data_IF_565232567147
#
_entry.id   IF_565232567147
#
_cell.length_a   1.000
_cell.length_b   1.000
_cell.length_c   1.000
_cell.angle_alpha   90.00
_cell.angle_beta   90.00
_cell.angle_gamma   90.00
#
_symmetry.space_group_name_H-M   'P 1'
#
loop_
_entity.id
_entity.type
_entity.pdbx_description
1 polymer ?
#
# COMPACT_ATOMS: atom_id res chain seq x y z
N UNK A 1 3.72 -17.41 -9.50
CA UNK A 1 4.95 -18.79 -10.29
C UNK A 1 5.77 -17.59 -11.39
N UNK A 2 5.15 -17.69 -12.28
CA UNK A 2 5.39 -17.14 -13.80
C UNK A 2 6.91 -16.17 -13.14
N UNK A 3 7.16 -15.18 -12.20
CA UNK A 3 8.36 -14.52 -12.25
C UNK A 3 9.12 -15.42 -11.34
N UNK A 4 9.14 -16.42 -10.62
CA UNK A 4 9.96 -17.68 -9.74
C UNK A 4 10.36 -17.74 -11.31
N UNK A 5 9.78 -18.26 -11.83
CA UNK A 5 10.43 -19.72 -13.54
C UNK A 5 11.12 -18.42 -14.27
N UNK A 6 10.78 -17.14 -14.24
CA UNK A 6 11.46 -16.30 -15.21
C UNK A 6 13.27 -16.00 -14.57
N UNK A 7 12.81 -15.81 -13.10
CA UNK A 7 13.96 -15.71 -12.17
C UNK A 7 15.62 -16.94 -12.58
N UNK A 8 14.33 -18.05 -12.74
CA UNK A 8 15.53 -19.16 -12.45
C UNK A 8 15.89 -19.48 -13.90
N UNK A 9 15.29 -19.13 -14.54
CA UNK A 9 15.83 -19.28 -16.23
C UNK A 9 16.68 -18.08 -16.65
N UNK A 10 16.71 -16.79 -16.05
CA UNK A 10 17.82 -15.54 -16.50
C UNK A 10 18.88 -16.13 -15.77
N UNK A 11 18.61 -16.65 -14.23
CA UNK A 11 20.42 -17.73 -13.96
C UNK A 11 20.33 -18.53 -14.35
N UNK A 12 19.46 -19.50 -15.27
CA UNK A 12 20.57 -20.71 -15.45
C UNK A 12 20.61 -20.32 -16.94
N UNK A 13 19.99 -19.13 -17.43
CA UNK A 13 20.32 -19.08 -19.79
C UNK A 13 21.47 -17.71 -19.62
N UNK A 14 21.37 -17.27 -18.34
CA UNK A 14 22.52 -15.64 -18.47
C UNK A 14 23.49 -15.37 -17.73
N UNK A 15 23.46 -16.96 -16.63
CA UNK A 15 24.29 -16.84 -15.76
C UNK A 15 24.20 -15.26 -14.41
N UNK A 16 22.96 -14.57 -14.58
CA UNK A 16 22.29 -13.74 -13.45
C UNK A 16 22.05 -13.60 -12.33
N UNK A 17 23.09 -13.13 -11.44
CA UNK A 17 22.82 -13.02 -10.13
C UNK A 17 21.44 -12.04 -9.63
N UNK A 18 20.71 -12.97 -8.65
CA UNK A 18 19.38 -12.13 -8.43
C UNK A 18 19.80 -11.97 -6.73
N UNK A 19 19.31 -10.30 -6.66
CA UNK A 19 19.70 -10.28 -5.23
C UNK A 19 18.37 -9.90 -4.50
N UNK A 20 17.57 -10.15 -3.64
CA UNK A 20 16.10 -10.01 -3.11
C UNK A 20 16.36 -9.00 -1.70
N UNK A 21 16.35 -8.10 -1.84
CA UNK A 21 15.65 -7.24 -0.81
C UNK A 21 14.39 -6.86 -0.49
N UNK A 22 13.79 -6.78 0.99
CA UNK A 22 12.61 -7.02 1.61
C UNK A 22 12.94 -7.01 2.77
N UNK A 23 11.66 -5.89 3.27
CA UNK A 23 11.47 -5.65 4.77
C UNK A 23 10.47 -7.63 5.38
N UNK A 24 9.61 -7.96 4.54
CA UNK A 24 9.18 -9.31 5.03
C UNK A 24 9.48 -10.43 3.89
N UNK A 25 10.33 -11.29 3.98
CA UNK A 25 10.70 -12.12 2.80
C UNK A 25 9.44 -13.37 2.69
N UNK A 26 9.22 -13.07 1.47
CA UNK A 26 8.07 -14.32 1.28
C UNK A 26 9.19 -16.10 1.05
N UNK A 27 8.05 -16.92 1.32
CA UNK A 27 9.04 -18.35 1.10
C UNK A 27 8.80 -18.40 -0.39
N UNK A 28 10.14 -18.20 -1.15
CA UNK A 28 10.45 -18.37 -2.47
C UNK A 28 11.33 -19.68 -2.95
N UNK A 29 11.93 -20.68 -1.50
CA UNK A 29 12.49 -21.81 -1.89
C UNK A 29 11.65 -23.49 -1.82
N UNK A 30 12.22 -24.14 -1.93
CA UNK A 30 11.08 -25.36 -2.00
C UNK A 30 10.07 -25.83 -2.37
N UNK A 31 9.60 -26.55 -1.98
CA UNK A 31 7.98 -26.93 -2.53
C UNK A 31 7.16 -25.93 -2.23
N UNK A 32 6.41 -25.54 -2.89
CA UNK A 32 5.50 -24.26 -2.94
C UNK A 32 4.15 -25.14 -3.12
N UNK A 33 2.91 -24.68 -1.86
CA UNK A 33 1.66 -25.60 -2.05
C UNK A 33 0.78 -24.79 -1.67
N UNK A 34 -0.04 -24.79 -2.68
CA UNK A 34 -1.43 -24.26 -2.62
C UNK A 34 -2.77 -25.76 -2.28
N UNK A 35 -4.28 -25.51 -2.21
CA UNK A 35 -5.46 -26.40 -2.30
C UNK A 35 -5.35 -27.20 -3.30
N UNK A 36 -4.28 -27.04 -4.65
CA UNK A 36 -4.42 -27.35 -5.59
C UNK A 36 -3.42 -28.11 -6.09
N UNK A 37 -2.89 -29.55 -5.94
CA UNK A 37 -1.37 -30.07 -6.08
C UNK A 37 -0.90 -30.09 -7.49
N UNK A 38 -1.76 -29.96 -8.19
CA UNK A 38 -1.27 -29.92 -10.03
C UNK A 38 -1.05 -28.21 -10.06
N UNK A 39 -1.47 -27.65 -9.16
CA UNK A 39 -0.50 -26.51 -9.26
C UNK A 39 0.50 -25.82 -8.24
N UNK A 40 1.00 -27.01 -7.66
CA UNK A 40 1.96 -26.65 -6.63
C UNK A 40 3.30 -26.58 -7.72
N UNK A 41 4.39 -25.80 -7.21
CA UNK A 41 5.67 -25.29 -7.52
C UNK A 41 7.28 -25.52 -7.07
N UNK A 42 7.92 -26.12 -7.99
CA UNK A 42 9.48 -26.10 -6.65
C UNK A 42 9.81 -24.28 -7.09
N UNK A 43 10.18 -24.04 -6.00
CA UNK A 43 10.82 -22.64 -5.94
C UNK A 43 12.15 -22.80 -6.20
N UNK A 44 12.81 -21.54 -5.63
CA UNK A 44 14.26 -21.40 -6.31
C UNK A 44 15.06 -22.11 -5.19
N UNK A 45 16.03 -22.43 -6.48
CA UNK A 45 17.23 -23.82 -5.54
C UNK A 45 18.21 -22.84 -5.19
N UNK A 46 19.16 -23.04 -3.86
CA UNK A 46 20.38 -22.51 -3.64
C UNK A 46 20.10 -21.21 -2.78
N UNK A 47 19.17 -20.82 -2.02
CA UNK A 47 19.14 -19.21 -1.66
C UNK A 47 20.46 -19.08 -0.45
N UNK A 48 20.92 -18.27 -0.75
CA UNK A 48 22.63 -17.74 0.34
C UNK A 48 21.61 -16.35 0.74
N UNK A 49 21.22 -16.46 2.61
CA UNK A 49 21.32 -15.91 3.28
C UNK A 49 22.53 -14.88 3.39
N UNK A 50 22.33 -13.53 2.83
CA UNK A 50 23.46 -12.48 3.60
C UNK A 50 24.08 -12.30 4.48
N UNK A 51 22.91 -11.66 5.32
CA UNK A 51 22.72 -11.98 7.07
C UNK A 51 22.59 -13.14 7.74
N UNK A 52 23.89 -13.94 7.89
CA UNK A 52 23.31 -15.33 8.79
C UNK A 52 22.50 -14.96 10.06
N UNK A 53 21.40 -16.13 10.36
CA UNK A 53 20.51 -15.97 11.28
C UNK A 53 21.54 -15.52 12.67
N UNK A 54 22.50 -16.14 13.12
CA UNK A 54 23.57 -16.18 13.75
C UNK A 54 23.77 -14.73 14.47
N UNK A 55 23.70 -13.52 13.85
CA UNK A 55 23.76 -12.57 14.10
C UNK A 55 22.67 -12.04 15.28
N UNK A 56 21.19 -12.62 15.15
CA UNK A 56 20.25 -12.18 15.44
C UNK A 56 19.79 -10.81 15.70
N UNK A 57 19.90 -10.45 14.39
CA UNK A 57 19.70 -8.78 13.93
C UNK A 57 18.46 -8.68 14.22
N UNK A 58 17.36 -9.04 14.06
CA UNK A 58 15.89 -9.02 14.47
C UNK A 58 15.41 -8.43 16.23
N UNK A 59 16.72 -9.10 16.82
CA UNK A 59 16.41 -9.15 18.45
C UNK A 59 17.34 -7.78 18.51
N UNK A 60 18.38 -7.80 18.12
CA UNK A 60 19.45 -6.56 18.31
C UNK A 60 18.58 -5.15 17.63
N UNK A 61 17.69 -5.06 16.63
CA UNK A 61 17.21 -4.48 16.21
C UNK A 61 15.85 -4.09 16.41
N UNK A 62 15.32 -4.25 17.60
CA UNK A 62 13.80 -4.53 17.91
C UNK A 62 13.97 -3.37 18.43
N UNK A 63 12.89 -2.03 18.22
CA UNK A 63 12.71 -1.38 18.82
C UNK A 63 11.19 -0.37 19.07
N UNK A 64 10.43 -1.66 18.53
CA UNK A 64 9.08 -1.58 18.89
C UNK A 64 8.35 -2.75 19.40
N UNK A 65 7.21 -2.13 20.36
CA UNK A 65 5.88 -3.13 20.97
C UNK A 65 5.00 -3.76 20.36
N UNK A 66 3.89 -4.43 19.83
CA UNK A 66 2.84 -4.58 19.50
C UNK A 66 2.20 -4.93 20.60
N UNK A 67 0.85 -3.90 20.53
CA UNK A 67 0.21 -4.07 21.15
C UNK A 67 -1.27 -4.56 20.64
N UNK A 68 -1.90 -5.64 20.52
CA UNK A 68 -3.11 -5.88 19.75
C UNK A 68 -4.10 -6.47 20.02
N UNK A 69 -5.56 -5.44 19.68
CA UNK A 69 -6.63 -5.17 19.88
C UNK A 69 -7.72 -5.82 18.66
N UNK A 70 -8.37 -7.22 19.22
CA UNK A 70 -8.50 -7.58 18.13
C UNK A 70 -10.45 -7.61 18.10
N UNK A 71 -10.91 -6.77 19.45
CA UNK A 71 -11.63 -5.97 19.45
C UNK A 71 -12.63 -5.28 18.72
N UNK A 72 -13.67 -5.66 18.07
CA UNK A 72 -13.89 -4.51 16.86
C UNK A 72 -14.48 -3.07 17.33
N UNK A 73 -13.58 -2.32 17.30
CA UNK A 73 -13.85 -0.48 17.69
C UNK A 73 -14.57 0.29 16.60
N UNK A 74 -15.53 1.25 17.42
CA UNK A 74 -15.99 2.29 16.42
C UNK A 74 -15.16 3.59 16.12
N UNK A 75 -15.19 4.05 14.94
CA UNK A 75 -14.42 5.44 14.36
C UNK A 75 -14.01 6.44 15.46
N UNK A 76 -15.19 6.48 16.36
CA UNK A 76 -15.29 7.44 17.60
C UNK A 76 -14.02 6.66 18.37
N UNK A 77 -13.88 5.35 18.40
CA UNK A 77 -13.47 4.77 20.09
C UNK A 77 -12.03 4.83 19.06
N UNK A 78 -11.51 5.16 17.87
CA UNK A 78 -10.09 4.94 17.71
C UNK A 78 -9.94 6.24 17.49
N UNK A 79 -10.52 7.08 16.63
CA UNK A 79 -10.28 8.23 17.05
C UNK A 79 -9.88 8.96 18.64
N UNK A 80 -10.94 8.79 19.18
CA UNK A 80 -10.06 9.18 20.74
C UNK A 80 -9.19 8.25 21.17
N UNK A 81 -8.84 7.18 20.68
CA UNK A 81 -7.19 6.62 21.15
C UNK A 81 -6.33 7.18 20.10
N UNK A 82 -6.02 7.56 19.10
CA UNK A 82 -5.42 8.26 18.27
C UNK A 82 -5.21 10.11 19.07
N UNK A 83 -6.36 10.47 19.05
CA UNK A 83 -5.77 11.97 19.59
C UNK A 83 -5.20 11.83 21.72
N UNK A 84 -5.13 10.51 22.15
CA UNK A 84 -4.56 10.31 23.48
C UNK A 84 -3.09 10.93 23.01
N UNK A 85 -2.50 10.73 21.69
CA UNK A 85 -0.76 11.05 21.45
C UNK A 85 -0.57 12.06 20.90
N UNK A 86 0.27 13.06 21.08
CA UNK A 86 0.75 14.26 20.86
C UNK A 86 1.41 13.98 19.17
N UNK A 87 2.40 12.88 18.67
CA UNK A 87 2.63 12.77 17.23
C UNK A 87 2.34 11.16 17.31
N UNK A 88 1.72 10.69 16.23
CA UNK A 88 0.54 9.70 15.72
C UNK A 88 0.52 9.26 14.77
N UNK A 89 0.69 8.21 13.82
CA UNK A 89 1.02 7.88 12.82
C UNK A 89 -0.78 6.68 12.69
N UNK A 90 -1.69 6.77 12.18
CA UNK A 90 -3.00 5.85 12.43
C UNK A 90 -2.70 5.36 10.75
N UNK A 91 -2.94 4.11 10.35
CA UNK A 91 -3.12 3.28 9.18
C UNK A 91 -3.64 2.33 9.10
N UNK A 92 -5.09 2.83 8.21
CA UNK A 92 -6.22 2.13 7.50
C UNK A 92 -5.89 1.70 6.16
N UNK A 93 -6.99 0.48 5.95
CA UNK A 93 -7.16 -0.05 4.60
C UNK A 93 -7.53 0.12 3.48
N UNK A 94 -8.01 1.03 4.02
CA UNK A 94 -9.81 1.77 2.59
C UNK A 94 -9.03 3.45 3.37
N UNK A 95 -9.43 4.35 1.91
CA UNK A 95 -9.59 5.95 1.54
C UNK A 95 -10.82 6.23 2.64
N UNK A 96 -11.48 5.34 2.66
CA UNK A 96 -13.04 5.46 3.20
C UNK A 96 -12.42 5.70 5.00
N UNK A 97 -12.17 4.88 5.17
CA UNK A 97 -11.34 4.40 6.79
C UNK A 97 -10.93 5.98 7.05
N UNK A 98 -10.22 6.00 6.14
CA UNK A 98 -9.03 7.32 6.53
C UNK A 98 -9.53 9.11 6.83
N UNK A 99 -10.86 8.93 5.41
CA UNK A 99 -11.49 10.16 5.76
C UNK A 99 -12.29 10.12 6.94
N UNK A 100 -13.22 9.30 7.33
CA UNK A 100 -13.68 8.95 8.34
C UNK A 100 -13.21 9.13 9.72
N UNK A 101 -12.03 8.25 10.13
CA UNK A 101 -11.10 8.71 11.04
C UNK A 101 -10.64 10.19 11.48
N UNK A 102 -10.01 11.01 9.78
CA UNK A 102 -9.59 12.19 10.04
C UNK A 102 -10.38 13.48 10.03
N UNK A 103 -11.77 13.47 10.14
CA UNK A 103 -12.92 14.05 10.04
C UNK A 103 -13.36 14.40 11.60
N UNK A 104 -13.07 12.72 12.29
CA UNK A 104 -13.39 13.00 13.80
C UNK A 104 -12.42 13.10 14.66
N UNK A 105 -11.19 13.18 14.33
CA UNK A 105 -10.16 13.83 14.56
C UNK A 105 -10.19 15.28 15.58
N UNK A 106 -10.01 15.70 16.87
CA UNK A 106 -9.98 16.45 17.10
C UNK A 106 -9.09 18.16 16.54
N UNK A 107 -9.45 19.20 16.31
CA UNK A 107 -8.90 20.23 15.82
C UNK A 107 -7.57 20.56 16.22
N UNK A 108 -7.15 20.26 16.82
CA UNK A 108 -6.53 20.53 18.69
C UNK A 108 -5.12 20.09 17.51
N UNK A 109 -3.88 20.90 17.76
CA UNK A 109 -2.90 20.91 17.07
C UNK A 109 -2.98 20.65 15.18
N UNK A 110 -2.12 19.98 14.64
CA UNK A 110 -2.07 19.80 13.10
C UNK A 110 -2.41 18.34 12.67
N UNK A 111 -3.59 18.07 12.10
CA UNK A 111 -4.16 16.98 11.54
C UNK A 111 -3.44 17.21 9.90
N UNK A 112 -3.05 15.45 9.71
CA UNK A 112 -2.68 15.70 8.29
C UNK A 112 -3.38 14.11 7.94
N UNK A 113 -3.62 14.43 6.35
CA UNK A 113 -4.48 13.09 5.72
C UNK A 113 -3.23 12.74 4.26
N UNK A 114 -3.28 11.50 4.38
CA UNK A 114 -2.24 10.78 3.38
C UNK A 114 -3.61 9.38 2.46
N UNK A 115 -3.61 9.69 1.35
CA UNK A 115 -4.69 8.43 1.09
C UNK A 115 -3.88 8.71 -0.84
N UNK A 116 -4.40 7.74 -1.33
CA UNK A 116 -4.60 7.93 -3.03
C UNK A 116 -5.31 8.83 -3.48
N UNK A 117 -6.31 9.69 -2.68
CA UNK A 117 -7.11 10.43 -3.51
C UNK A 117 -6.61 11.83 -3.26
N UNK A 118 -5.27 12.03 -2.70
CA UNK A 118 -4.36 13.13 -3.17
C UNK A 118 -3.45 12.78 -4.38
N UNK A 119 -3.17 13.93 -5.07
CA UNK A 119 -2.82 13.76 -6.23
C UNK A 119 -1.21 13.59 -5.82
N UNK A 120 -0.03 13.12 -6.92
CA UNK A 120 1.40 12.77 -6.27
C UNK A 120 2.12 14.29 -5.99
N UNK A 121 1.74 14.99 -6.60
CA UNK A 121 2.46 16.55 -6.42
C UNK A 121 1.88 16.77 -4.88
N UNK A 122 0.71 16.50 -4.14
CA UNK A 122 0.10 17.12 -2.97
C UNK A 122 0.49 15.80 -2.30
N UNK A 123 0.51 14.43 -2.51
CA UNK A 123 1.04 13.54 -1.25
C UNK A 123 2.67 14.02 -0.86
N UNK A 124 3.17 14.16 -1.50
CA UNK A 124 5.08 14.84 -1.55
C UNK A 124 4.98 16.02 -0.87
N UNK A 125 4.01 16.66 -0.96
CA UNK A 125 4.47 18.41 -0.25
C UNK A 125 3.61 17.59 0.99
N UNK A 126 2.91 17.52 0.91
CA UNK A 126 2.12 16.54 3.09
C UNK A 126 3.06 16.07 3.03
N UNK A 127 4.42 14.91 2.77
CA UNK A 127 5.58 13.66 2.80
C UNK A 127 6.31 15.21 3.61
N UNK A 128 6.66 16.24 2.82
CA UNK A 128 7.70 17.49 3.40
C UNK A 128 7.25 18.26 4.38
N UNK A 129 5.79 18.36 4.34
CA UNK A 129 5.35 18.81 5.88
C UNK A 129 5.24 18.13 6.89
N UNK A 130 4.88 17.00 6.72
CA UNK A 130 5.07 15.70 8.14
C UNK A 130 6.34 15.42 8.77
N UNK A 131 7.11 15.90 7.64
CA UNK A 131 8.83 15.94 8.26
C UNK A 131 9.47 16.67 8.83
N UNK A 132 8.59 17.83 8.25
CA UNK A 132 9.37 19.15 9.11
C UNK A 132 8.68 18.94 10.00
N UNK A 133 7.45 18.94 10.65
CA UNK A 133 6.60 19.09 11.71
C UNK A 133 6.64 18.32 12.77
N UNK A 134 7.80 17.23 12.22
CA UNK A 134 8.26 15.90 13.57
C UNK A 134 9.41 16.09 14.16
N UNK A 135 9.82 16.99 13.01
CA UNK A 135 11.10 17.91 13.73
C UNK A 135 11.41 19.18 14.55
N UNK A 136 10.25 19.69 14.41
CA UNK A 136 10.00 20.86 14.76
C UNK A 136 9.23 20.80 16.53
N UNK A 137 9.72 21.86 17.60
CA UNK A 137 9.34 21.53 19.14
C UNK A 137 7.89 22.02 18.86
N UNK A 138 8.07 23.32 18.47
CA UNK A 138 7.11 24.00 18.28
C UNK A 138 5.50 23.56 17.82
N UNK A 139 5.57 22.85 17.66
CA UNK A 139 4.33 22.16 17.21
C UNK A 139 4.05 20.42 17.82
N UNK A 140 3.46 20.63 19.10
CA UNK A 140 3.84 19.59 19.86
C UNK A 140 3.06 18.54 19.60
N UNK A 141 1.65 18.51 18.38
CA UNK A 141 0.54 17.52 18.28
C UNK A 141 0.33 17.79 17.06
N UNK A 142 1.15 16.30 16.35
CA UNK A 142 1.05 16.43 14.59
C UNK A 142 0.29 14.70 14.98
N UNK A 143 -0.98 14.87 14.22
CA UNK A 143 -1.83 13.31 13.90
C UNK A 143 -1.95 12.85 12.31
N UNK A 144 -2.11 12.08 11.71
CA UNK A 144 -1.53 11.73 10.32
C UNK A 144 -2.92 10.51 10.26
N UNK A 145 -3.68 10.35 9.49
CA UNK A 145 -4.11 9.15 9.00
C UNK A 145 -3.94 9.38 7.94
N UNK A 146 -3.57 8.22 7.36
CA UNK A 146 -3.29 7.27 6.26
C UNK A 146 -3.90 5.84 5.84
N UNK A 147 -3.77 5.52 4.66
CA UNK A 147 -3.86 4.18 4.15
C UNK A 147 -1.97 4.20 3.64
N UNK A 148 -2.23 2.03 3.12
CA UNK A 148 -0.90 1.60 2.94
C UNK A 148 0.40 2.45 2.67
N UNK A 149 -0.25 3.82 1.40
CA UNK A 149 0.86 4.71 0.78
C UNK A 149 1.79 4.31 1.40
N UNK A 150 1.91 4.67 3.03
CA UNK A 150 3.11 5.30 3.99
C UNK A 150 3.90 3.92 4.43
N UNK A 151 3.15 2.74 3.98
CA UNK A 151 4.21 1.65 4.37
C UNK A 151 5.75 1.28 3.70
N UNK A 152 5.57 1.63 2.43
CA UNK A 152 6.50 1.35 1.51
C UNK A 152 6.77 3.20 1.30
N UNK A 153 8.21 3.13 1.14
CA UNK A 153 8.75 3.98 0.03
C UNK A 153 8.90 5.40 0.88
N UNK A 154 8.25 5.93 2.01
CA UNK A 154 8.33 6.71 2.74
C UNK A 154 8.81 6.79 3.68
N UNK A 155 9.94 8.05 4.07
CA UNK A 155 11.17 7.60 5.52
C UNK A 155 10.10 9.01 6.24
N UNK A 156 9.34 8.42 6.52
CA UNK A 156 8.89 8.95 8.48
C UNK A 156 9.30 8.28 9.41
N UNK A 157 9.29 9.46 10.79
CA UNK A 157 9.55 8.43 12.13
C UNK A 157 8.54 8.90 13.18
N UNK A 158 7.77 7.90 13.58
CA UNK A 158 6.75 8.34 14.67
C UNK A 158 7.13 7.55 15.71
N UNK A 159 6.47 8.28 17.42
CA UNK A 159 6.64 7.49 18.69
C UNK A 159 5.39 6.04 18.39
N UNK A 160 4.45 6.87 18.18
CA UNK A 160 3.44 5.60 18.35
C UNK A 160 2.38 5.64 16.86
N UNK A 161 2.77 4.21 16.47
CA UNK A 161 1.67 4.13 14.93
C UNK A 161 0.51 3.23 15.37
N UNK A 162 -0.06 3.50 15.11
CA UNK A 162 -2.18 2.55 14.87
C UNK A 162 -1.84 2.05 13.72
N UNK A 163 -2.31 1.04 13.27
CA UNK A 163 -2.41 0.35 12.19
C UNK A 163 -3.96 -1.09 12.18
N UNK A 164 -4.53 -0.35 11.45
CA UNK A 164 -6.01 -1.16 11.07
C UNK A 164 -5.56 -2.54 10.06
N UNK A 165 -5.89 -4.24 11.42
CA UNK A 165 -5.58 -5.09 11.45
C UNK A 165 -5.53 -5.75 9.76
N UNK A 166 -4.81 -6.65 8.89
CA UNK A 166 -4.36 -6.29 7.83
C UNK A 166 -3.47 -7.90 8.01
N UNK A 167 -2.82 -8.64 6.60
CA UNK A 167 -1.53 -9.05 6.77
C UNK A 167 -0.42 -8.90 7.19
N UNK A 168 -0.03 -10.09 8.42
CA UNK A 168 1.65 -9.63 9.22
C UNK A 168 2.38 -9.13 8.37
N UNK A 169 2.89 -8.93 7.05
CA UNK A 169 3.73 -8.13 6.25
C UNK A 169 3.64 -6.31 6.13
N UNK A 170 1.98 -6.28 6.04
CA UNK A 170 1.74 -4.80 6.48
C UNK A 170 1.68 -4.40 7.74
N UNK A 171 1.73 -5.29 8.38
CA UNK A 171 1.20 -4.43 10.07
C UNK A 171 3.39 -4.62 10.49
N UNK A 172 3.95 -5.10 10.15
CA UNK A 172 5.43 -5.03 10.33
C UNK A 172 5.59 -3.81 9.83
N UNK A 173 5.73 -3.45 8.33
CA UNK A 173 5.93 -2.58 7.66
C UNK A 173 5.73 -0.95 8.00
N UNK A 174 4.01 -0.96 8.70
CA UNK A 174 3.33 0.18 9.77
C UNK A 174 4.48 0.38 10.66
N UNK A 175 4.79 -1.48 11.32
CA UNK A 175 6.01 -0.87 12.52
C UNK A 175 7.25 -0.03 12.37
N UNK A 176 7.30 -0.67 11.48
CA UNK A 176 8.41 0.02 10.41
C UNK A 176 8.72 1.50 10.54
N UNK A 177 7.20 2.07 10.50
CA UNK A 177 7.59 4.02 10.79
C UNK A 177 7.24 4.22 12.54
N UNK A 178 7.19 3.38 13.12
CA UNK A 178 7.39 3.68 14.91
C UNK A 178 8.64 3.03 15.50
N UNK A 179 9.02 4.48 15.98
CA UNK A 179 10.59 4.38 16.48
C UNK A 179 11.65 4.01 15.21
N UNK A 180 11.93 4.33 14.72
CA UNK A 180 12.41 4.26 13.24
C UNK A 180 14.07 4.75 13.08
N UNK A 181 14.07 5.85 13.61
CA UNK A 181 15.55 6.31 14.15
C UNK A 181 16.34 6.32 15.37
N UNK A 182 15.02 5.24 15.92
CA UNK A 182 15.42 5.10 17.57
C UNK A 182 15.65 5.43 18.33
N UNK A 183 15.08 6.90 18.32
CA UNK A 183 14.97 7.86 19.42
C UNK A 183 14.56 7.74 20.64
N UNK A 184 13.68 6.94 20.39
CA UNK A 184 12.92 6.33 22.25
C UNK A 184 14.05 4.95 22.19
N UNK A 185 13.68 4.47 23.30
CA UNK A 185 14.09 3.43 23.83
C UNK A 185 12.98 2.26 23.29
N UNK A 186 11.56 2.42 23.43
CA UNK A 186 10.71 1.51 22.79
C UNK A 186 9.27 2.42 21.88
N UNK A 187 9.60 2.08 20.79
CA UNK A 187 8.67 3.03 20.19
C UNK A 187 6.58 1.59 20.38
N UNK A 188 5.68 2.19 20.31
CA UNK A 188 4.45 1.29 20.26
C UNK A 188 3.59 1.19 19.28
N UNK A 189 3.68 0.06 18.51
CA UNK A 189 2.31 0.08 17.55
C UNK A 189 0.97 -0.58 18.11
N UNK A 190 0.22 0.04 17.76
CA UNK A 190 -1.77 -0.55 17.69
C UNK A 190 -1.84 -1.34 16.98
N UNK A 191 -1.97 -2.56 16.89
CA UNK A 191 -2.86 -3.25 15.93
C UNK A 191 -4.55 -3.02 16.13
N UNK A 192 -5.21 -2.74 15.66
CA UNK A 192 -6.79 -2.84 15.69
C UNK A 192 -7.42 -3.29 14.86
N UNK A 193 -9.07 -3.44 15.47
CA UNK A 193 -9.95 -3.77 14.45
C UNK A 193 -11.11 -2.80 14.40
N UNK A 194 -11.76 -2.36 12.93
CA UNK A 194 -13.38 -2.06 13.16
C UNK A 194 -14.17 -2.76 13.49
N UNK A 195 -15.16 -2.30 13.76
CA UNK A 195 -16.13 -2.89 14.04
C UNK A 195 -16.80 -3.84 12.60
N UNK A 196 -17.85 -5.12 12.88
CA UNK A 196 -17.79 -5.76 11.98
C UNK A 196 -18.64 -5.26 10.62
N UNK A 197 -19.45 -3.94 10.69
CA UNK A 197 -20.08 -3.50 9.67
C UNK A 197 -18.27 -2.77 8.41
N UNK A 198 -17.63 -2.74 8.86
CA UNK A 198 -16.53 -1.75 8.54
C UNK A 198 -14.90 -3.13 8.02
N UNK A 199 -15.69 -4.07 7.32
CA UNK A 199 -14.89 -4.94 7.23
C UNK A 199 -13.63 -4.80 6.18
N UNK A 200 -12.41 -5.50 6.18
CA UNK A 200 -11.36 -5.47 5.56
C UNK A 200 -12.01 -5.99 4.32
N UNK A 201 -11.37 -5.22 3.14
CA UNK A 201 -11.49 -5.09 1.99
C UNK A 201 -11.36 -6.54 1.35
N UNK A 202 -12.41 -7.06 0.67
CA UNK A 202 -11.83 -8.48 -0.13
C UNK A 202 -10.98 -8.79 -1.03
N UNK A 203 -10.49 -10.03 -1.62
CA UNK A 203 -9.51 -10.28 -2.10
C UNK A 203 -8.34 -10.50 -1.59
N UNK A 204 -7.49 -9.98 -2.21
CA UNK A 204 -5.78 -10.17 -1.43
C UNK A 204 -5.35 -9.99 0.21
N UNK A 205 -6.06 -8.52 0.43
CA UNK A 205 -6.13 -8.04 1.59
C UNK A 205 -6.32 -8.92 2.81
N UNK A 206 -7.90 -9.75 2.43
CA UNK A 206 -8.84 -10.35 3.26
C UNK A 206 -8.07 -11.30 3.71
N UNK A 207 -7.05 -12.20 2.16
CA UNK A 207 -6.73 -13.53 2.45
C UNK A 207 -5.58 -13.23 2.89
N UNK A 208 -4.63 -12.42 3.38
CA UNK A 208 -3.55 -11.86 4.00
C UNK A 208 -3.77 -11.90 5.34
N UNK A 209 -5.01 -11.26 5.83
CA UNK A 209 -5.09 -11.18 7.55
C UNK A 209 -5.69 -12.41 7.78
N UNK A 210 -6.51 -13.52 7.30
CA UNK A 210 -6.94 -14.33 7.50
C UNK A 210 -5.51 -15.60 7.38
N UNK A 211 -4.40 -15.34 6.89
CA UNK A 211 -3.60 -15.88 7.13
C UNK A 211 -2.66 -16.06 8.37
N UNK A 212 -2.65 -14.16 8.89
CA UNK A 212 -2.31 -14.24 10.12
C UNK A 212 -3.03 -14.14 11.35
N UNK A 213 -4.24 -14.60 11.17
CA UNK A 213 -5.31 -14.93 12.04
C UNK A 213 -4.89 -16.08 12.51
N UNK A 214 -4.44 -17.32 11.89
CA UNK A 214 -4.45 -18.46 12.07
C UNK A 214 -2.66 -18.66 12.81
N UNK A 215 -2.21 -17.94 12.70
CA UNK A 215 -1.38 -17.72 13.17
C UNK A 215 -0.67 -18.42 14.67
N UNK A 216 -0.13 -19.28 15.51
CA UNK A 216 -0.37 -19.91 17.06
C UNK A 216 -0.53 -18.29 17.70
N UNK A 217 -1.08 -18.46 18.64
CA UNK A 217 -1.61 -17.29 19.48
C UNK A 217 -0.37 -16.80 20.31
N UNK A 218 0.90 -17.30 20.33
CA UNK A 218 1.43 -16.97 21.39
C UNK A 218 2.62 -16.51 20.24
N UNK A 219 2.95 -16.48 18.84
CA UNK A 219 3.41 -16.16 18.00
C UNK A 219 4.57 -14.65 18.33
N UNK A 220 5.66 -14.77 18.01
CA UNK A 220 6.54 -13.61 18.46
C UNK A 220 6.47 -12.96 16.46
N UNK A 221 5.36 -11.71 16.26
CA UNK A 221 5.25 -11.66 14.92
C UNK A 221 6.40 -10.96 14.35
N UNK A 222 7.76 -10.69 15.30
CA UNK A 222 9.12 -9.84 14.62
C UNK A 222 9.78 -11.07 14.19
N UNK A 223 9.08 -12.54 14.97
CA UNK A 223 10.54 -13.29 14.56
C UNK A 223 10.44 -13.90 13.24
N UNK A 224 11.42 -14.40 12.17
CA UNK A 224 11.30 -14.34 10.89
C UNK A 224 11.08 -16.37 10.85
N UNK A 225 10.93 -17.02 11.51
CA UNK A 225 9.98 -18.22 11.63
C UNK A 225 8.45 -17.76 11.52
N UNK A 226 7.21 -16.87 12.06
CA UNK A 226 6.62 -16.55 12.54
C UNK A 226 6.60 -15.66 10.90
N UNK A 227 7.15 -14.88 10.62
CA UNK A 227 6.88 -14.60 9.00
C UNK A 227 6.88 -15.79 7.62
N UNK A 228 7.69 -16.66 7.92
CA UNK A 228 7.58 -18.11 7.40
C UNK A 228 6.55 -18.61 7.11
N UNK A 229 6.09 -19.17 8.46
CA UNK A 229 4.52 -19.87 8.60
C UNK A 229 3.40 -18.89 8.15
N UNK A 230 3.71 -17.25 8.29
CA UNK A 230 2.31 -16.90 7.65
C UNK A 230 2.28 -17.14 6.01
N UNK A 231 3.29 -16.61 5.57
CA UNK A 231 3.69 -17.22 4.12
C UNK A 231 2.87 -18.51 3.61
N UNK A 232 3.75 -19.45 4.44
CA UNK A 232 2.68 -20.67 4.29
C UNK A 232 1.22 -21.07 4.23
N UNK A 233 0.79 -19.96 5.48
CA UNK A 233 -0.79 -20.02 5.56
C UNK A 233 -1.66 -19.07 4.69
N UNK A 234 -0.82 -18.26 3.88
CA UNK A 234 -1.40 -17.48 2.79
C UNK A 234 -0.97 -18.45 1.53
N UNK A 235 -0.30 -19.44 1.61
CA UNK A 235 -0.06 -19.89 -0.16
C UNK A 235 -0.89 -21.26 0.40
N UNK A 236 -0.99 -21.64 0.99
CA UNK A 236 -1.92 -23.13 1.50
C UNK A 236 -3.27 -23.00 0.81
N UNK A 237 -4.00 -21.39 0.85
CA UNK A 237 -5.22 -21.14 0.35
C UNK A 237 -5.52 -20.72 -0.95
N UNK A 238 -4.26 -20.88 -1.85
CA UNK A 238 -4.13 -20.96 -2.85
C UNK A 238 -4.69 -21.88 -3.87
N UNK A 239 -5.54 -21.91 -5.03
CA UNK A 239 -5.88 -22.72 -5.92
C UNK A 239 -4.98 -22.82 -6.88
N UNK A 240 -4.26 -21.54 -7.56
CA UNK A 240 -3.37 -21.65 -8.45
C UNK A 240 -2.28 -20.27 -7.50
N UNK A 241 -1.17 -20.45 -8.45
CA UNK A 241 -0.05 -19.62 -8.82
C UNK A 241 0.24 -18.95 -9.67
N UNK A 242 -0.68 -19.21 -10.87
CA UNK A 242 -0.42 -18.88 -11.91
C UNK A 242 -1.85 -17.76 -12.24
N UNK A 243 -2.47 -17.36 -11.90
CA UNK A 243 -3.60 -16.55 -11.79
C UNK A 243 -3.90 -16.00 -13.17
N UNK A 244 -2.99 -15.52 -14.21
CA UNK A 244 -3.63 -14.71 -15.09
C UNK A 244 -2.77 -16.15 -16.33
N UNK A 245 -2.89 -16.99 -16.15
CA UNK A 245 -2.80 -18.18 -17.49
C UNK A 245 -0.99 -18.51 -17.83
N UNK A 246 -0.35 -17.38 -17.66
CA UNK A 246 0.82 -17.06 -17.82
C UNK A 246 1.94 -18.23 -18.95
N UNK A 247 1.58 -19.57 -18.09
CA UNK A 247 2.38 -20.54 -18.89
C UNK A 247 1.85 -20.96 -19.83
N UNK A 248 0.51 -20.96 -20.16
CA UNK A 248 -0.01 -21.27 -21.46
C UNK A 248 0.18 -20.49 -21.89
N UNK A 249 0.45 -19.33 -22.63
CA UNK A 249 0.93 -18.66 -23.54
C UNK A 249 2.25 -18.42 -23.44
N UNK A 250 3.56 -18.89 -22.64
CA UNK A 250 4.83 -18.27 -22.51
C UNK A 250 5.01 -19.88 -23.12
N UNK A 251 4.56 -21.00 -22.60
CA UNK A 251 4.93 -21.89 -22.71
C UNK A 251 4.36 -23.44 -23.70
N UNK A 252 3.41 -22.29 -24.69
CA UNK A 252 2.57 -23.33 -25.70
C UNK A 252 3.43 -24.09 -26.98
N UNK A 253 4.06 -24.51 -27.17
CA UNK A 253 4.63 -25.06 -28.36
C UNK A 253 4.12 -25.19 -29.78
N UNK A 254 2.80 -24.82 -30.30
CA UNK A 254 2.26 -24.84 -30.98
C UNK A 254 2.10 -23.60 -31.28
N UNK A 255 2.11 -22.05 -30.54
CA UNK A 255 1.71 -20.91 -30.68
C UNK A 255 2.10 -20.02 -29.74
N UNK A 256 3.17 -18.72 -30.72
CA UNK A 256 3.98 -17.82 -29.76
C UNK A 256 2.59 -16.92 -29.66
N UNK A 257 2.44 -16.84 -28.21
CA UNK A 257 1.45 -15.55 -27.83
C UNK A 257 2.16 -14.58 -26.88
N UNK A 258 3.50 -14.05 -27.12
CA UNK A 258 3.95 -13.19 -26.65
C UNK A 258 3.43 -11.42 -26.40
N UNK A 259 2.94 -11.43 -27.30
CA UNK A 259 1.59 -10.17 -27.56
C UNK A 259 0.41 -9.96 -26.24
N UNK A 260 -0.14 -11.72 -26.29
CA UNK A 260 -1.41 -11.96 -25.41
C UNK A 260 -0.74 -11.68 -24.15
N UNK A 261 0.56 -12.49 -23.82
CA UNK A 261 0.92 -12.48 -22.54
C UNK A 261 1.61 -11.06 -21.94
N UNK A 262 1.85 -10.33 -22.76
CA UNK A 262 2.56 -9.24 -22.19
C UNK A 262 1.22 -7.81 -21.97
N UNK A 263 -0.27 -8.64 -22.81
CA UNK A 263 -1.50 -7.46 -22.23
C UNK A 263 -1.41 -8.09 -21.18
N UNK A 264 -1.85 -9.46 -21.26
CA UNK A 264 -2.55 -9.66 -19.73
C UNK A 264 -1.68 -9.78 -18.46
N UNK A 265 -0.52 -9.68 -18.71
CA UNK A 265 0.64 -10.04 -17.27
C UNK A 265 0.90 -8.41 -17.11
N UNK A 266 -0.33 -8.16 -16.12
CA UNK A 266 -0.05 -6.89 -15.24
C UNK A 266 0.55 -7.72 -13.81
N UNK A 267 1.93 -6.87 -13.27
CA UNK A 267 2.87 -7.01 -12.04
C UNK A 267 1.45 -6.71 -10.92
N UNK A 268 0.85 -5.03 -11.34
CA UNK A 268 0.26 -4.28 -10.49
C UNK A 268 -1.36 -3.99 -11.29
N UNK A 269 -2.32 -4.62 -11.07
CA UNK A 269 -3.89 -4.51 -12.09
C UNK A 269 -3.98 -3.09 -11.83
N UNK A 270 -3.90 -2.26 -12.57
CA UNK A 270 -4.46 -0.87 -12.58
C UNK A 270 -5.91 -0.71 -13.69
N UNK A 271 -6.84 -0.94 -12.75
CA UNK A 271 -8.56 -0.73 -13.21
C UNK A 271 -8.77 0.78 -13.47
N UNK A 272 -7.55 1.46 -12.75
CA UNK A 272 -8.15 2.87 -12.33
C UNK A 272 -8.16 3.88 -13.84
N UNK A 273 -8.73 4.88 -13.64
CA UNK A 273 -9.05 6.05 -14.75
C UNK A 273 -8.29 7.45 -13.76
N UNK A 274 -7.64 8.22 -14.95
CA UNK A 274 -6.74 9.00 -14.17
C UNK A 274 -7.44 10.00 -14.56
N UNK A 275 -7.81 10.80 -13.50
CA UNK A 275 -8.29 12.50 -13.39
C UNK A 275 -7.63 13.47 -13.28
N UNK A 276 -7.01 14.20 -13.76
CA UNK A 276 -6.40 15.39 -13.81
C UNK A 276 -6.78 16.86 -12.33
N UNK A 277 -6.47 16.89 -11.30
CA UNK A 277 -7.35 18.01 -10.58
C UNK A 277 -6.40 18.88 -10.17
N UNK A 278 -7.47 19.99 -9.71
CA UNK A 278 -6.68 21.21 -9.51
C UNK A 278 -5.71 21.55 -8.21
N UNK A 279 -4.34 21.66 -8.73
CA UNK A 279 -3.18 22.05 -7.62
C UNK A 279 -2.19 22.19 -8.13
N UNK A 280 -1.74 22.88 -7.38
CA UNK A 280 -0.29 23.91 -8.05
C UNK A 280 -0.78 24.56 -9.39
N UNK A 281 0.16 24.46 -10.35
CA UNK A 281 -0.06 24.82 -11.73
C UNK A 281 -0.58 23.70 -12.73
N UNK A 282 -1.74 23.12 -12.20
CA UNK A 282 -1.75 22.07 -13.51
C UNK A 282 -3.20 22.68 -14.44
N UNK A 283 -3.78 23.11 -13.88
CA UNK A 283 -5.25 24.58 -14.92
C UNK A 283 -4.02 25.14 -15.93
N UNK A 284 -2.80 25.12 -15.68
CA UNK A 284 -1.65 26.35 -16.59
C UNK A 284 -1.52 24.96 -17.75
N UNK A 285 -1.35 23.54 -16.86
CA UNK A 285 -0.67 22.57 -17.94
C UNK A 285 -1.79 22.07 -18.80
N UNK A 286 -3.15 22.06 -18.40
CA UNK A 286 -4.33 21.70 -18.89
C UNK A 286 -4.31 22.76 -20.22
N UNK A 287 -4.57 23.67 -20.37
CA UNK A 287 -4.32 24.73 -21.43
C UNK A 287 -3.20 24.80 -22.13
N UNK A 288 -2.16 24.33 -21.69
CA UNK A 288 -1.01 24.00 -22.69
C UNK A 288 -1.43 22.90 -23.25
N UNK A 289 -1.88 21.80 -22.95
CA UNK A 289 -2.26 20.70 -23.02
C UNK A 289 -3.18 20.48 -24.38
N UNK A 290 -4.24 21.41 -24.13
CA UNK A 290 -5.36 21.92 -25.00
C UNK A 290 -5.11 22.98 -26.38
N UNK A 291 -4.02 23.67 -26.33
CA UNK A 291 -2.81 24.86 -27.19
C UNK A 291 -2.29 23.56 -27.86
N UNK A 292 -1.26 22.52 -27.28
CA UNK A 292 -0.36 22.63 -28.00
C UNK A 292 -0.45 20.56 -28.29
N UNK A 293 -1.56 20.02 -27.49
CA UNK A 293 -1.82 18.89 -28.14
C UNK A 293 -0.87 17.47 -27.01
N UNK A 294 -1.31 16.17 -26.99
CA UNK A 294 -0.39 15.79 -26.04
C UNK A 294 1.05 15.45 -26.69
N UNK A 295 2.21 15.89 -25.39
CA UNK A 295 3.48 15.65 -25.72
C UNK A 295 4.03 14.85 -24.67
N UNK A 296 5.15 14.09 -24.51
CA UNK A 296 5.43 13.26 -23.45
C UNK A 296 5.73 13.87 -22.62
N UNK A 297 6.81 15.44 -22.50
CA UNK A 297 7.23 16.09 -21.56
C UNK A 297 5.60 16.85 -20.44
N UNK A 298 4.65 17.16 -21.19
CA UNK A 298 3.59 17.63 -21.06
C UNK A 298 2.51 16.55 -20.28
N UNK A 299 2.62 15.28 -20.64
CA UNK A 299 2.14 14.59 -20.05
C UNK A 299 2.49 13.70 -18.59
N UNK A 300 4.30 13.74 -18.62
CA UNK A 300 4.74 13.76 -17.61
C UNK A 300 4.60 14.63 -16.56
N UNK A 301 4.38 15.92 -16.69
CA UNK A 301 4.34 17.18 -15.92
C UNK A 301 2.42 16.51 -15.26
N UNK A 302 1.89 16.65 -16.03
CA UNK A 302 0.49 16.14 -15.61
C UNK A 302 0.19 15.25 -14.74
N UNK A 303 0.79 14.05 -14.90
CA UNK A 303 1.05 12.95 -14.19
C UNK A 303 1.25 13.05 -12.27
N UNK A 304 1.85 14.46 -11.96
CA UNK A 304 1.71 14.72 -11.24
C UNK A 304 0.62 15.22 -10.35
N UNK A 305 -0.17 15.35 -11.09
CA UNK A 305 -1.56 16.19 -10.64
C UNK A 305 -2.55 15.38 -11.25
N UNK A 306 -2.78 13.84 -11.29
CA UNK A 306 -3.40 13.01 -11.69
C UNK A 306 -4.24 12.37 -9.94
N UNK A 307 -5.58 11.85 -9.85
CA UNK A 307 -5.95 10.91 -9.67
C UNK A 307 -6.75 10.32 -9.95
N UNK A 308 -6.14 8.58 -9.83
CA UNK A 308 -6.30 7.71 -10.32
C UNK A 308 -8.02 7.06 -9.23
N UNK A 309 -8.84 6.77 -10.02
CA UNK A 309 -10.86 6.45 -9.20
C UNK A 309 -10.58 4.97 -10.10
N UNK A 310 -11.36 4.04 -9.50
CA UNK A 310 -12.20 2.75 -9.87
C UNK A 310 -13.16 3.28 -10.96
N UNK A 311 -13.44 2.47 -12.09
CA UNK A 311 -14.40 2.50 -13.44
C UNK A 311 -15.78 2.83 -12.30
N UNK A 312 -16.14 2.24 -11.38
CA UNK A 312 -17.43 2.44 -10.76
C UNK A 312 -17.37 3.96 -10.15
N UNK A 313 -16.51 4.71 -9.77
CA UNK A 313 -16.53 5.88 -9.58
C UNK A 313 -16.11 7.12 -10.34
N UNK A 314 -15.57 6.65 -11.03
CA UNK A 314 -15.58 7.43 -12.40
C UNK A 314 -16.64 7.91 -13.07
N UNK A 315 -17.30 6.26 -13.13
CA UNK A 315 -19.05 7.03 -13.77
C UNK A 315 -19.79 7.69 -13.42
N UNK A 316 -19.94 7.69 -11.55
CA UNK A 316 -20.65 8.78 -10.90
C UNK A 316 -19.78 10.15 -10.95
N UNK A 317 -18.73 10.28 -11.13
CA UNK A 317 -18.00 11.23 -11.80
C UNK A 317 -18.68 11.93 -12.70
N UNK A 318 -18.35 11.15 -14.15
CA UNK A 318 -19.34 11.73 -15.32
C UNK A 318 -20.79 11.73 -15.36
N UNK A 319 -21.40 11.23 -14.21
CA UNK A 319 -22.99 11.44 -14.52
C UNK A 319 -23.42 12.46 -13.72
N UNK A 320 -22.64 12.36 -13.00
CA UNK A 320 -22.68 14.45 -12.02
C UNK A 320 -22.11 15.34 -12.85
N UNK A 321 -21.15 15.59 -13.72
CA UNK A 321 -20.76 16.10 -14.34
C UNK A 321 -19.41 16.84 -13.65
N UNK A 322 -18.84 16.18 -12.77
CA UNK A 322 -17.76 16.54 -12.28
C UNK A 322 -16.56 16.52 -12.85
N UNK A 323 -16.36 15.69 -13.79
CA UNK A 323 -15.59 15.46 -14.81
C UNK A 323 -15.89 16.12 -15.99
N UNK A 324 -14.51 16.43 -16.94
CA UNK A 324 -14.53 16.53 -18.61
C UNK A 324 -13.57 16.01 -19.38
N UNK A 325 -13.90 16.30 -20.23
CA UNK A 325 -13.09 15.17 -21.50
C UNK A 325 -11.95 16.21 -22.46
N UNK A 326 -11.05 16.27 -21.43
CA UNK A 326 -10.42 17.47 -22.35
C UNK A 326 -9.43 17.38 -23.64
N UNK A 327 -9.24 16.32 -23.85
CA UNK A 327 -8.58 15.19 -25.11
C UNK A 327 -8.77 14.04 -25.07
N UNK A 328 -9.05 13.20 -25.96
CA UNK A 328 -9.19 11.77 -26.13
C UNK A 328 -8.55 10.75 -24.97
N UNK A 329 -9.43 10.21 -24.35
CA UNK A 329 -9.18 9.47 -22.71
C UNK A 329 -8.35 10.39 -21.93
N UNK A 330 -8.69 11.88 -22.35
CA UNK A 330 -7.82 13.02 -20.57
C UNK A 330 -8.89 13.48 -20.36
N UNK A 331 -9.53 13.38 -18.86
CA UNK A 331 -9.94 13.93 -17.90
C UNK A 331 -9.68 15.09 -16.87
N UNK A 332 -10.15 16.13 -16.83
CA UNK A 332 -10.04 16.78 -15.80
C UNK A 332 -11.42 17.17 -14.91
N UNK A 333 -10.77 17.37 -13.68
CA UNK A 333 -12.22 17.62 -12.75
C UNK A 333 -12.80 19.30 -12.89
N UNK A 334 -13.54 19.61 -12.86
CA UNK A 334 -14.89 20.02 -13.10
C UNK A 334 -14.77 21.58 -11.76
N UNK A 335 -14.91 22.30 -11.77
CA UNK A 335 -15.12 23.79 -10.52
C UNK A 335 -16.47 23.14 -10.01
N UNK A 336 -16.97 22.03 -10.31
CA UNK A 336 -18.52 21.40 -10.04
C UNK A 336 -18.26 20.76 -8.67
N UNK A 337 -16.77 20.11 -8.62
CA UNK A 337 -16.07 19.47 -7.52
C UNK A 337 -15.08 20.04 -7.14
N UNK A 338 -14.87 20.54 -5.92
CA UNK A 338 -13.87 20.43 -5.11
C UNK A 338 -12.62 19.47 -4.45
N UNK A 339 -11.59 20.21 -5.21
CA UNK A 339 -10.74 19.09 -4.74
C UNK A 339 -9.69 20.14 -3.03
N UNK A 340 -10.08 19.40 -2.05
CA UNK A 340 -9.61 19.64 -0.94
C UNK A 340 -8.26 19.36 -0.54
N UNK A 341 -7.93 20.94 -0.05
CA UNK A 341 -6.65 20.87 0.67
C UNK A 341 -6.07 19.95 1.57
N UNK A 342 -6.86 19.16 2.03
CA UNK A 342 -6.43 18.45 3.14
C UNK A 342 -6.38 16.81 2.84
N UNK A 343 -7.94 16.39 2.20
CA UNK A 343 -8.28 15.18 2.06
C UNK A 343 -8.32 14.66 0.34
N UNK A 344 -8.13 15.77 -0.35
CA UNK A 344 -8.20 15.44 -2.03
C UNK A 344 -9.47 15.39 -2.27
N UNK A 345 -9.60 14.15 -3.33
CA UNK A 345 -10.78 14.84 -4.08
C UNK A 345 -11.70 13.69 -3.32
N UNK A 346 -12.85 14.01 -3.22
CA UNK A 346 -14.20 13.50 -2.69
C UNK A 346 -15.32 13.05 -3.25
N UNK A 347 -15.67 11.26 -3.56
CA UNK A 347 -16.44 10.90 -4.00
C UNK A 347 -17.85 10.65 -3.02
N UNK A 348 -18.17 11.24 -2.30
CA UNK A 348 -18.95 11.45 -1.59
C UNK A 348 -20.28 12.46 -2.10
N UNK A 349 -20.91 12.26 -2.71
CA UNK A 349 -22.07 12.67 -3.53
C UNK A 349 -22.66 14.13 -2.88
N UNK A 350 -22.60 14.80 -4.17
CA UNK A 350 -22.66 16.45 -4.03
C UNK A 350 -23.97 16.82 -4.59
#
# INVERSE_FOLDING_TARGET
>A
QPIVDALKAYQKIFGVSVLFTTASQPVLSGLIEGTNPKANFQGIDHITEIIPNEFALHDKLRRVKLVIDNTGKTYDEIAAKVAIYNKVLCIVNTRKDAKELYDRLPNEGIKLHLSRMLCPAHISETIRKVKALLKDKSHPIVRVIATQLVEAGVDIDFPVVFRQESGLDSILQAAGRCNREGRNTVGTTFVFSLAAEKRIPFGAMKAANNARLNLPANSDWFDPSTMTEYFYQLYCRKNTFDDKDMKHYLYNPNELCFETASKKFRLIDDDCMNIIVNWGNSMELVEKLKESGCTYPLMKQLAKFTVGVHSSDFDKLVSYGAIEEVLEGIYVLTDRVQYDKNTGLSLDNH
#
